data_IF_138866491631
#
_entry.id   IF_138866491631
#
_cell.length_a   1.000
_cell.length_b   1.000
_cell.length_c   1.000
_cell.angle_alpha   90.00
_cell.angle_beta   90.00
_cell.angle_gamma   90.00
#
_symmetry.space_group_name_H-M   'P 1'
#
loop_
_entity.id
_entity.type
_entity.pdbx_description
1 polymer ?
#
# COMPACT_ATOMS: atom_id res chain seq x y z
N UNK A 1 4.35 26.12 11.72
CA UNK A 1 4.63 26.17 10.07
C UNK A 1 4.31 27.63 10.45
N UNK A 2 5.08 28.31 8.99
CA UNK A 2 4.42 30.01 8.81
C UNK A 2 3.13 29.35 7.93
N UNK A 3 2.80 28.33 7.94
CA UNK A 3 1.30 28.18 6.56
C UNK A 3 0.33 27.85 7.68
N UNK A 4 -1.00 27.72 7.23
CA UNK A 4 -2.07 27.31 8.07
C UNK A 4 -2.85 26.36 6.87
N UNK A 5 -2.46 25.11 7.00
CA UNK A 5 -2.69 23.82 5.89
C UNK A 5 -4.15 23.27 6.22
N UNK A 6 -5.01 23.24 5.37
CA UNK A 6 -6.06 22.19 5.62
C UNK A 6 -5.75 21.68 5.25
N UNK A 7 -5.01 20.70 4.39
CA UNK A 7 -4.83 19.23 4.01
C UNK A 7 -3.72 18.93 3.59
N UNK A 8 -3.24 17.54 3.13
CA UNK A 8 -2.20 17.11 2.78
C UNK A 8 -2.47 16.19 2.27
N UNK A 9 -1.76 15.96 1.13
CA UNK A 9 -1.91 14.93 0.10
C UNK A 9 -0.43 14.25 -0.19
N UNK A 10 -0.20 12.79 0.10
CA UNK A 10 0.21 12.09 0.16
C UNK A 10 0.78 11.26 -0.79
N UNK A 11 1.82 10.79 -1.02
CA UNK A 11 1.89 10.01 -2.38
C UNK A 11 2.62 8.63 -2.09
N UNK A 12 1.79 7.44 -1.90
CA UNK A 12 2.95 5.89 -1.28
C UNK A 12 3.14 4.98 -2.09
N UNK A 13 4.08 4.42 -2.18
CA UNK A 13 4.49 3.72 -3.14
C UNK A 13 4.25 2.57 -2.85
N UNK A 14 3.46 1.24 -3.61
CA UNK A 14 2.82 0.03 -2.70
C UNK A 14 3.34 -0.91 -3.79
N UNK A 15 3.23 -1.90 -3.73
CA UNK A 15 3.12 -3.59 -4.80
C UNK A 15 2.37 -4.02 -4.32
N UNK A 16 1.50 -4.60 -5.17
CA UNK A 16 0.82 -6.46 -5.82
C UNK A 16 1.23 -6.97 -6.30
N UNK A 17 0.57 -8.36 -5.37
CA UNK A 17 1.18 -9.85 -6.42
C UNK A 17 0.18 -9.74 -7.46
N UNK A 18 0.87 -10.21 -8.22
CA UNK A 18 0.26 -11.13 -9.36
C UNK A 18 -0.48 -12.01 -9.60
N UNK A 19 -1.64 -12.29 -9.34
CA UNK A 19 -2.08 -13.65 -9.10
C UNK A 19 -2.22 -14.26 -10.12
N UNK A 20 -1.32 -15.77 -10.26
CA UNK A 20 -1.62 -16.59 -11.47
C UNK A 20 -2.55 -16.84 -12.13
N UNK A 21 -2.93 -16.32 -13.21
CA UNK A 21 -4.22 -16.63 -13.62
C UNK A 21 -3.77 -17.80 -14.45
N UNK A 22 -4.23 -19.52 -13.78
CA UNK A 22 -3.91 -20.62 -13.87
C UNK A 22 -4.75 -21.25 -12.77
N UNK A 23 -5.82 -21.70 -13.38
CA UNK A 23 -7.00 -22.87 -13.74
C UNK A 23 -7.06 -23.11 -11.89
N UNK A 24 -9.00 -23.17 -11.70
CA UNK A 24 -9.91 -24.23 -11.12
C UNK A 24 -9.56 -25.26 -10.51
N UNK A 25 -9.12 -25.83 -9.41
CA UNK A 25 -9.86 -26.36 -8.54
C UNK A 25 -9.29 -27.19 -7.61
N UNK A 26 -10.55 -27.10 -6.56
CA UNK A 26 -10.18 -28.18 -5.19
C UNK A 26 -9.74 -27.69 -3.90
N UNK A 27 -10.50 -27.06 -3.45
CA UNK A 27 -10.49 -27.66 -1.20
C UNK A 27 -9.26 -27.42 -0.56
N UNK A 28 -9.24 -26.70 0.65
CA UNK A 28 -10.53 -26.66 1.37
C UNK A 28 -9.99 -25.87 2.98
N UNK A 29 -10.38 -24.75 3.34
CA UNK A 29 -10.75 -24.25 4.98
C UNK A 29 -9.27 -23.56 4.84
N UNK A 30 -9.38 -22.04 5.57
CA UNK A 30 -10.23 -21.31 7.06
C UNK A 30 -10.44 -20.27 6.57
N UNK A 31 -11.34 -19.16 6.51
CA UNK A 31 -11.77 -18.83 7.59
C UNK A 31 -10.93 -17.67 8.42
N UNK A 32 -11.42 -16.41 8.39
CA UNK A 32 -12.76 -15.22 8.12
C UNK A 32 -12.34 -13.93 7.63
N UNK A 33 -12.71 -13.24 7.01
CA UNK A 33 -14.02 -12.53 7.06
C UNK A 33 -14.09 -11.65 5.92
N UNK A 34 -15.47 -11.38 5.65
CA UNK A 34 -16.15 -10.80 4.25
C UNK A 34 -15.32 -10.02 3.53
N UNK A 35 -14.94 -10.86 2.15
CA UNK A 35 -14.62 -9.55 1.05
C UNK A 35 -13.92 -10.21 -0.57
N UNK A 36 -14.05 -10.34 -1.10
CA UNK A 36 -12.95 -10.94 -2.35
C UNK A 36 -11.66 -11.57 -1.92
N UNK A 37 -10.88 -11.91 -3.17
CA UNK A 37 -9.86 -12.85 -3.44
C UNK A 37 -9.09 -11.26 -3.46
N UNK A 38 -8.85 -10.68 -2.24
CA UNK A 38 -7.66 -9.22 -3.06
C UNK A 38 -6.42 -9.78 -3.12
N UNK A 39 -5.00 -8.54 -3.65
CA UNK A 39 -4.15 -9.58 -4.32
C UNK A 39 -3.57 -8.81 -2.82
N UNK A 40 -2.41 -9.19 -2.11
CA UNK A 40 -1.61 -9.39 -1.04
C UNK A 40 -0.92 -7.56 -1.21
N UNK A 41 -0.81 -6.51 -0.54
CA UNK A 41 -0.44 -5.47 -0.63
C UNK A 41 0.57 -5.50 0.27
N UNK A 42 2.03 -4.73 -0.16
CA UNK A 42 3.01 -4.38 0.17
C UNK A 42 3.30 -3.16 0.26
N UNK A 43 3.30 -2.47 1.54
CA UNK A 43 3.67 -1.20 1.42
C UNK A 43 5.12 -0.64 1.38
N UNK A 44 5.80 0.17 0.75
CA UNK A 44 7.50 0.41 1.08
C UNK A 44 7.82 1.06 2.43
N UNK A 45 6.93 1.47 3.33
CA UNK A 45 6.81 1.97 4.46
C UNK A 45 5.76 1.51 5.08
N UNK A 46 6.25 1.12 6.48
CA UNK A 46 5.29 0.64 7.39
C UNK A 46 4.33 1.42 7.91
N UNK A 47 4.94 3.03 7.89
CA UNK A 47 4.17 4.17 8.61
C UNK A 47 2.98 4.20 7.62
N UNK A 48 3.26 4.00 6.54
CA UNK A 48 2.14 4.45 5.06
C UNK A 48 1.42 3.42 5.75
N UNK A 49 1.06 2.26 6.14
CA UNK A 49 -0.37 1.80 6.28
C UNK A 49 -0.95 2.52 7.50
N UNK A 50 -0.41 3.12 8.66
CA UNK A 50 -0.80 3.97 9.25
C UNK A 50 -1.79 5.00 8.72
N UNK A 51 -0.64 5.56 7.79
CA UNK A 51 -1.57 7.14 7.20
C UNK A 51 -2.65 6.79 6.62
N UNK A 52 -2.35 5.29 5.84
CA UNK A 52 -3.67 4.68 4.87
C UNK A 52 -5.13 4.80 5.88
N UNK A 53 -5.20 4.44 6.79
CA UNK A 53 -5.86 4.21 7.68
C UNK A 53 -6.89 5.45 8.31
N UNK A 54 -5.52 6.39 8.44
CA UNK A 54 -6.28 7.38 8.91
C UNK A 54 -6.72 8.57 7.77
N UNK A 55 -6.24 7.99 6.39
CA UNK A 55 -6.75 9.04 4.93
C UNK A 55 -8.53 9.29 4.56
N UNK A 56 -8.76 10.59 4.72
CA UNK A 56 -10.01 11.53 4.25
C UNK A 56 -10.31 10.67 3.23
N UNK A 57 -9.66 10.74 1.99
CA UNK A 57 -10.28 9.72 0.92
C UNK A 57 -8.50 9.26 0.04
N UNK A 58 -8.30 8.46 -0.45
CA UNK A 58 -7.62 8.04 -1.43
C UNK A 58 -8.19 7.04 -2.75
N UNK A 59 -6.88 7.22 -3.75
CA UNK A 59 -7.29 6.38 -4.98
C UNK A 59 -6.15 5.71 -5.10
N UNK A 60 -5.77 4.70 -5.78
CA UNK A 60 -4.79 4.47 -6.36
C UNK A 60 -4.35 3.96 -8.06
N UNK A 61 -3.74 4.50 -9.12
CA UNK A 61 -3.22 3.39 -9.91
C UNK A 61 -1.52 2.16 -10.21
N UNK A 62 -2.16 2.15 -10.99
CA UNK A 62 -0.89 1.30 -11.75
C UNK A 62 0.11 2.26 -12.09
N UNK A 63 1.72 1.76 -11.95
CA UNK A 63 2.49 2.38 -12.97
C UNK A 63 3.29 1.69 -13.71
N UNK A 64 3.36 0.48 -13.96
CA UNK A 64 3.82 -0.69 -14.53
C UNK A 64 4.24 -0.30 -15.98
N UNK A 65 3.25 0.40 -16.49
CA UNK A 65 3.88 1.11 -17.60
C UNK A 65 4.42 2.12 -17.79
N UNK A 66 4.58 3.25 -16.80
CA UNK A 66 5.23 4.19 -16.52
C UNK A 66 6.80 4.08 -15.97
N UNK A 67 6.68 3.02 -14.99
CA UNK A 67 8.03 2.68 -14.45
C UNK A 67 9.21 2.96 -16.06
N UNK A 68 10.03 3.54 -15.89
CA UNK A 68 11.36 3.29 -16.42
C UNK A 68 11.76 1.70 -16.01
N UNK A 69 12.13 0.68 -16.11
CA UNK A 69 12.32 -0.91 -15.42
C UNK A 69 13.74 -0.91 -15.73
N UNK A 70 14.75 0.49 -15.01
CA UNK A 70 16.14 0.53 -14.47
C UNK A 70 16.72 -0.79 -13.95
N UNK A 71 15.87 -1.23 -12.86
CA UNK A 71 16.33 -2.59 -12.90
C UNK A 71 15.49 -3.93 -13.83
N UNK A 72 16.13 -4.24 -15.10
CA UNK A 72 15.92 -5.32 -15.87
C UNK A 72 16.75 -6.40 -14.91
N UNK A 73 15.95 -6.63 -13.29
CA UNK A 73 17.22 -7.78 -13.09
C UNK A 73 16.42 -9.25 -13.34
N UNK A 74 17.48 -10.10 -13.71
CA UNK A 74 16.86 -11.36 -14.50
C UNK A 74 15.70 -11.73 -12.67
N UNK A 75 14.95 -12.31 -12.94
CA UNK A 75 14.20 -12.87 -11.48
C UNK A 75 14.21 -14.15 -12.31
N UNK A 76 14.32 -14.84 -11.21
CA UNK A 76 14.38 -16.58 -11.13
C UNK A 76 13.04 -16.75 -11.53
N UNK A 77 13.11 -18.01 -11.90
CA UNK A 77 11.43 -18.26 -12.33
C UNK A 77 10.29 -18.93 -11.64
N UNK A 78 10.96 -18.59 -10.26
CA UNK A 78 10.33 -18.87 -8.54
C UNK A 78 9.49 -17.80 -8.17
N UNK A 79 10.23 -16.74 -8.69
CA UNK A 79 9.67 -15.21 -8.01
C UNK A 79 8.57 -14.62 -8.46
N UNK A 80 7.83 -14.25 -7.34
CA UNK A 80 6.44 -13.66 -8.02
C UNK A 80 6.23 -12.33 -8.36
N UNK A 81 5.86 -12.01 -9.61
CA UNK A 81 5.83 -10.70 -9.96
C UNK A 81 5.17 -10.06 -9.44
N UNK A 82 5.82 -8.75 -8.95
CA UNK A 82 4.52 -8.11 -8.51
C UNK A 82 4.54 -6.08 -8.89
N UNK A 83 3.25 -5.90 -9.50
CA UNK A 83 3.02 -4.78 -9.78
C UNK A 83 3.05 -3.68 -9.17
N UNK A 84 3.63 -2.61 -9.74
CA UNK A 84 3.96 -1.27 -8.70
C UNK A 84 2.60 -0.15 -9.24
N UNK A 85 2.31 -0.11 -7.82
CA UNK A 85 1.31 0.72 -7.55
C UNK A 85 1.67 2.40 -7.09
N UNK A 86 1.05 3.52 -7.05
CA UNK A 86 0.62 4.43 -6.57
C UNK A 86 -0.41 4.95 -5.93
N UNK A 87 -0.51 4.97 -4.62
CA UNK A 87 -1.98 5.54 -3.75
C UNK A 87 -1.65 7.04 -3.06
N UNK A 88 -2.63 7.72 -3.67
CA UNK A 88 -2.71 8.99 -3.52
C UNK A 88 -3.78 9.19 -2.14
N UNK A 89 -3.40 9.77 -0.83
CA UNK A 89 -4.16 10.16 0.01
C UNK A 89 -4.02 11.26 0.41
N UNK A 90 -5.70 11.69 0.66
CA UNK A 90 -5.73 12.95 1.11
C UNK A 90 -5.88 12.99 2.84
N UNK A 91 -5.59 13.77 3.82
CA UNK A 91 -5.71 14.20 5.37
C UNK A 91 -5.54 15.67 5.73
N UNK A 92 -6.72 15.13 6.38
CA UNK A 92 -7.06 17.11 6.76
C UNK A 92 -5.79 17.37 8.14
N UNK A 93 -4.94 18.31 7.62
CA UNK A 93 -4.10 19.09 8.59
C UNK A 93 -4.51 18.61 10.30
N UNK A 94 -5.37 18.76 11.04
CA UNK A 94 -5.62 17.95 11.78
C UNK A 94 -5.48 17.25 12.60
N UNK A 95 -5.45 15.66 11.16
CA UNK A 95 -5.06 15.04 12.08
C UNK A 95 -3.60 14.42 11.71
N UNK A 96 -2.51 15.16 11.19
CA UNK A 96 -0.96 15.27 11.23
C UNK A 96 -0.26 14.70 12.41
N UNK A 97 -0.89 15.72 13.41
CA UNK A 97 0.08 15.91 14.51
C UNK A 97 -0.33 14.25 15.33
N UNK A 98 -1.98 13.78 15.61
CA UNK A 98 -1.73 13.01 16.56
C UNK A 98 -1.45 11.83 15.44
N UNK A 99 -1.66 11.52 13.83
CA UNK A 99 -1.18 10.19 13.35
C UNK A 99 0.52 10.57 13.08
N UNK A 100 1.52 11.66 13.61
CA UNK A 100 3.01 11.31 13.94
C UNK A 100 3.00 10.50 15.02
N UNK A 101 1.98 10.99 16.45
CA UNK A 101 2.15 10.40 17.45
C UNK A 101 2.35 9.34 17.55
N UNK A 102 1.18 8.52 16.93
CA UNK A 102 0.31 7.01 17.10
C UNK A 102 1.96 6.30 16.35
N UNK A 103 2.49 6.84 15.32
CA UNK A 103 3.14 6.34 14.53
C UNK A 103 4.63 6.03 15.12
N UNK A 104 4.68 7.00 15.76
CA UNK A 104 6.13 6.69 16.44
C UNK A 104 5.83 5.93 17.78
N UNK A 105 4.26 5.49 18.33
CA UNK A 105 3.97 5.15 19.38
C UNK A 105 4.02 3.55 18.99
N UNK A 106 4.02 2.88 18.22
CA UNK A 106 3.79 1.85 16.66
C UNK A 106 5.24 1.22 16.90
N UNK A 107 6.07 2.62 16.37
CA UNK A 107 7.88 2.14 16.10
C UNK A 107 8.15 1.37 17.95
N UNK A 108 8.47 2.21 19.01
CA UNK A 108 8.50 2.05 20.10
C UNK A 108 8.13 1.10 20.68
N UNK A 109 6.98 0.39 20.00
CA UNK A 109 6.82 -1.24 20.75
C UNK A 109 7.12 -2.20 19.85
N UNK A 110 7.82 -2.68 19.02
CA UNK A 110 8.67 -3.11 18.07
C UNK A 110 10.18 -3.18 18.49
#
# INVERSE_FOLDING_TARGET
MPYDFTYFILICKLYRSEKPQTKKKKKKKQQQSGGGDEPEVVWSNLEEEIINQEADCQFEFCVKGDSDSGLVGHWMEDDVEMSPYRRVLLLKANKLDPLIERIKTSLSQQ
#
